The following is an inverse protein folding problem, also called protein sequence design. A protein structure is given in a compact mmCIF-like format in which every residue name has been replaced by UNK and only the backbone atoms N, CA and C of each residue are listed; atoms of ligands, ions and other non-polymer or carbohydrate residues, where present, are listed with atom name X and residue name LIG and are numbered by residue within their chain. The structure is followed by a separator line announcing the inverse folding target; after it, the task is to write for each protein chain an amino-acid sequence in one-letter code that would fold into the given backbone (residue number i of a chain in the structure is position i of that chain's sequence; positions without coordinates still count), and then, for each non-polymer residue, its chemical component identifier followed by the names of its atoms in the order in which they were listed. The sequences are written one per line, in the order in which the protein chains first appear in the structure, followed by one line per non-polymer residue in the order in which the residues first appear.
data_IF_693619610178
#
_entry.id   IF_693619610178
#
_cell.length_a   1.000
_cell.length_b   1.000
_cell.length_c   1.000
_cell.angle_alpha   90.00
_cell.angle_beta   90.00
_cell.angle_gamma   90.00
#
_symmetry.space_group_name_H-M   'P 1'
#
loop_
_entity.id
_entity.type
_entity.pdbx_description
1 polymer ?
#
# COMPACT_ATOMS: atom_id res chain seq x y z
N UNK A 1 -5.35 19.13 1.23
CA UNK A 1 -6.57 19.56 0.36
C UNK A 1 -6.28 18.77 -0.63
N UNK A 2 -4.85 18.62 -1.77
CA UNK A 2 -4.90 17.68 -2.55
C UNK A 2 -5.50 16.82 -3.22
N UNK A 3 -5.27 15.64 -1.79
CA UNK A 3 -6.09 14.39 -2.44
C UNK A 3 -7.31 14.36 -1.84
N UNK A 4 -7.80 15.11 -1.42
CA UNK A 4 -9.50 15.75 -1.70
C UNK A 4 -9.59 15.94 -2.81
N UNK A 5 -9.74 16.89 -3.23
CA UNK A 5 -9.72 17.33 -4.71
C UNK A 5 -9.47 16.46 -5.96
N UNK A 6 -8.40 15.69 -5.67
CA UNK A 6 -8.36 14.36 -6.73
C UNK A 6 -9.52 13.57 -6.93
N UNK A 7 -10.10 12.96 -5.48
CA UNK A 7 -10.89 12.63 -4.65
C UNK A 7 -12.39 12.54 -5.69
N UNK A 8 -12.46 14.48 -5.45
CA UNK A 8 -13.53 15.49 -5.94
C UNK A 8 -13.68 14.94 -7.47
N UNK A 9 -12.56 15.39 -8.14
CA UNK A 9 -12.14 15.19 -9.77
C UNK A 9 -12.54 14.16 -10.28
N UNK A 10 -12.44 12.42 -9.63
CA UNK A 10 -12.41 11.40 -10.81
C UNK A 10 -14.25 11.29 -10.35
N UNK A 11 -14.76 11.42 -8.70
CA UNK A 11 -16.18 11.78 -9.08
C UNK A 11 -16.91 12.45 -10.18
N UNK A 12 -16.34 13.62 -10.12
CA UNK A 12 -16.83 14.67 -11.21
C UNK A 12 -16.95 14.14 -12.45
N UNK A 13 -15.49 13.38 -12.78
CA UNK A 13 -15.32 13.13 -14.57
C UNK A 13 -16.14 12.04 -14.31
N UNK A 14 -16.98 10.83 -13.71
CA UNK A 14 -17.69 9.87 -14.01
C UNK A 14 -16.73 8.62 -14.27
N UNK A 15 -15.69 8.90 -13.93
CA UNK A 15 -14.68 7.40 -13.36
C UNK A 15 -14.71 6.24 -12.76
N UNK A 16 -15.56 6.40 -11.96
CA UNK A 16 -15.99 5.54 -10.63
C UNK A 16 -17.32 4.40 -11.33
N UNK A 17 -16.75 2.63 -11.24
CA UNK A 17 -18.15 2.14 -12.23
C UNK A 17 -19.30 2.22 -10.90
N UNK A 18 -20.01 1.50 -11.31
CA UNK A 18 -21.76 1.66 -10.92
C UNK A 18 -21.51 0.91 -9.28
N UNK A 19 -21.60 0.87 -8.24
CA UNK A 19 -21.85 0.54 -7.03
C UNK A 19 -20.50 0.70 -6.14
N UNK A 20 -19.54 1.46 -6.71
CA UNK A 20 -17.90 1.54 -6.32
C UNK A 20 -18.29 1.83 -4.00
N UNK A 21 -19.11 2.58 -4.48
CA UNK A 21 -18.96 2.77 -2.51
C UNK A 21 -19.88 1.36 -1.85
N UNK A 22 -19.88 0.15 -1.93
CA UNK A 22 -20.19 -0.64 -1.82
C UNK A 22 -19.59 -1.96 -2.39
N UNK A 23 -18.87 -1.82 -3.39
CA UNK A 23 -17.80 -2.43 -3.93
C UNK A 23 -17.17 -3.34 -2.88
N UNK A 24 -16.61 -4.55 -2.83
CA UNK A 24 -15.89 -4.85 -1.54
C UNK A 24 -14.25 -5.11 -2.59
N UNK A 25 -13.09 -5.41 -1.92
CA UNK A 25 -11.67 -5.75 -2.69
C UNK A 25 -11.86 -7.02 -3.48
N UNK A 26 -12.96 -8.21 -3.28
CA UNK A 26 -12.89 -9.72 -4.13
C UNK A 26 -13.97 -8.74 -5.86
N UNK A 27 -14.89 -8.07 -5.25
CA UNK A 27 -15.50 -7.23 -6.91
C UNK A 27 -14.65 -6.34 -7.25
N UNK A 28 -13.70 -5.64 -6.65
CA UNK A 28 -12.72 -4.62 -7.53
C UNK A 28 -11.61 -5.57 -7.89
N UNK A 29 -10.86 -6.52 -7.64
CA UNK A 29 -9.81 -7.24 -8.22
C UNK A 29 -10.85 -7.98 -9.27
N UNK A 30 -11.84 -8.86 -9.29
CA UNK A 30 -12.59 -9.31 -10.72
C UNK A 30 -12.86 -8.66 -11.51
N UNK A 31 -13.12 -7.46 -11.23
CA UNK A 31 -13.45 -6.27 -12.12
C UNK A 31 -12.06 -5.68 -13.10
N UNK A 32 -10.93 -5.64 -12.07
CA UNK A 32 -9.62 -5.41 -13.18
C UNK A 32 -9.62 -6.76 -13.65
N UNK A 33 -9.42 -7.99 -13.26
CA UNK A 33 -8.58 -8.99 -14.01
C UNK A 33 -9.73 -9.83 -15.09
N UNK A 34 -10.97 -9.12 -15.29
CA UNK A 34 -12.03 -9.46 -16.43
C UNK A 34 -12.12 -7.55 -17.70
N UNK A 35 -10.85 -6.86 -17.16
CA UNK A 35 -10.92 -5.92 -18.04
C UNK A 35 -12.20 -5.05 -17.67
N UNK A 36 -13.04 -5.37 -17.25
CA UNK A 36 -14.46 -4.05 -16.81
C UNK A 36 -13.87 -3.00 -15.69
N UNK A 37 -12.80 -2.90 -14.78
CA UNK A 37 -12.15 -2.30 -14.14
C UNK A 37 -10.91 -1.80 -15.12
N UNK A 38 -10.34 -0.53 -15.18
CA UNK A 38 -9.32 0.08 -15.88
C UNK A 38 -8.13 0.15 -14.57
N UNK A 39 -8.18 0.42 -13.48
CA UNK A 39 -7.44 1.23 -12.32
C UNK A 39 -8.10 1.06 -11.63
N UNK A 40 -7.97 -0.03 -10.16
CA UNK A 40 -7.66 -0.38 -9.16
C UNK A 40 -6.59 0.28 -7.81
N UNK A 41 -7.28 1.61 -7.23
CA UNK A 41 -6.10 2.27 -6.24
C UNK A 41 -5.72 1.27 -5.41
N UNK A 42 -4.57 0.46 -5.10
CA UNK A 42 -4.74 -0.70 -4.15
C UNK A 42 -3.35 -1.02 -4.05
N UNK A 43 -2.33 -1.56 -2.87
CA UNK A 43 -1.09 -2.08 -2.52
C UNK A 43 -1.01 -3.16 -2.71
N UNK A 44 0.14 -3.76 -3.43
CA UNK A 44 0.85 -5.11 -4.03
C UNK A 44 0.30 -5.71 -3.02
N UNK A 45 0.11 -6.21 -2.13
CA UNK A 45 -0.74 -7.09 -1.07
C UNK A 45 -1.39 -7.65 -1.86
N UNK A 46 -2.19 -7.37 -2.29
CA UNK A 46 -3.80 -8.07 -3.19
C UNK A 46 -3.58 -8.55 -4.15
N UNK A 47 -2.02 -8.79 -4.64
CA UNK A 47 -1.63 -9.50 -6.25
C UNK A 47 -1.91 -11.08 -5.69
N UNK A 48 -1.20 -11.51 -4.19
CA UNK A 48 -1.74 -12.96 -4.15
C UNK A 48 -2.50 -13.29 -4.60
N UNK A 49 -4.01 -12.69 -3.89
CA UNK A 49 -5.05 -13.37 -4.02
C UNK A 49 -5.74 -13.11 -5.10
N UNK A 50 -5.55 -11.95 -6.15
CA UNK A 50 -6.01 -11.63 -7.56
C UNK A 50 -4.93 -12.53 -8.45
N UNK A 51 -3.97 -13.37 -8.07
CA UNK A 51 -3.22 -14.41 -8.98
C UNK A 51 -3.53 -15.78 -8.72
N UNK A 52 -4.53 -16.09 -7.63
CA UNK A 52 -4.87 -17.07 -7.28
C UNK A 52 -6.11 -17.06 -7.49
N UNK A 53 -6.97 -16.73 -7.78
CA UNK A 53 -8.43 -16.30 -8.34
C UNK A 53 -8.28 -16.31 -10.36
N UNK A 54 -7.13 -15.51 -10.65
CA UNK A 54 -7.22 -15.09 -11.98
C UNK A 54 -5.49 -15.22 -12.24
N UNK A 55 -5.23 -16.25 -12.53
CA UNK A 55 -4.11 -16.41 -13.00
C UNK A 55 -3.20 -15.55 -13.83
N UNK A 56 -4.00 -15.34 -14.93
CA UNK A 56 -3.81 -14.39 -16.24
C UNK A 56 -3.21 -13.37 -15.74
N UNK A 57 -3.84 -12.25 -14.68
CA UNK A 57 -3.32 -11.20 -14.42
C UNK A 57 -2.22 -10.91 -13.98
N UNK A 58 -1.51 -12.18 -13.37
CA UNK A 58 0.22 -12.28 -13.52
C UNK A 58 1.12 -11.50 -14.37
N UNK A 59 0.83 -11.56 -15.70
CA UNK A 59 1.18 -10.78 -16.60
C UNK A 59 0.69 -9.54 -17.59
N UNK A 60 -1.03 -9.73 -17.25
CA UNK A 60 -1.72 -8.49 -18.19
C UNK A 60 -1.98 -7.72 -16.98
N UNK A 61 -1.66 -7.47 -16.40
CA UNK A 61 -2.34 -6.37 -14.58
C UNK A 61 -0.47 -5.52 -14.39
N UNK A 62 -0.61 -4.70 -14.69
CA UNK A 62 0.51 -4.11 -14.46
C UNK A 62 0.24 -2.95 -13.12
N UNK A 63 1.66 -2.07 -12.39
CA UNK A 63 1.50 -1.70 -11.56
C UNK A 63 2.29 0.14 -12.08
N UNK A 64 1.43 1.52 -11.53
CA UNK A 64 2.40 2.26 -11.88
C UNK A 64 1.50 3.40 -10.50
N UNK A 65 2.80 4.19 -10.23
CA UNK A 65 2.71 4.81 -9.15
C UNK A 65 1.20 5.66 -8.92
N UNK A 66 0.79 5.97 -7.87
CA UNK A 66 -0.64 7.12 -8.21
C UNK A 66 0.21 8.32 -9.09
N UNK A 67 -0.59 9.23 -10.04
CA UNK A 67 -0.30 9.99 -11.05
C UNK A 67 0.08 11.36 -10.16
N UNK A 68 1.04 12.33 -10.08
CA UNK A 68 1.61 13.97 -9.21
C UNK A 68 0.90 14.99 -10.85
N UNK A 69 1.41 15.89 -9.99
CA UNK A 69 0.71 17.26 -11.22
C UNK A 69 2.07 16.77 -12.28
N UNK A 70 2.97 16.66 -11.96
CA UNK A 70 4.26 16.45 -13.24
C UNK A 70 4.18 15.40 -13.46
N UNK A 71 4.15 15.00 -14.84
CA UNK A 71 4.62 13.99 -15.09
C UNK A 71 5.76 13.23 -15.29
N UNK A 72 6.82 14.89 -15.42
CA UNK A 72 8.18 14.28 -15.09
C UNK A 72 9.14 13.83 -13.90
N UNK A 73 8.19 13.88 -12.76
CA UNK A 73 8.57 14.05 -11.45
C UNK A 73 7.55 13.14 -10.72
N UNK A 74 7.45 11.89 -11.09
CA UNK A 74 6.65 11.04 -10.22
C UNK A 74 7.34 9.66 -9.34
N UNK A 75 6.84 9.09 -8.37
CA UNK A 75 7.36 8.18 -7.75
C UNK A 75 6.04 7.21 -7.22
N UNK A 76 6.52 5.62 -6.58
CA UNK A 76 5.47 5.10 -6.09
C UNK A 76 5.82 5.33 -4.35
N UNK A 77 4.59 5.43 -3.91
CA UNK A 77 4.00 5.32 -2.34
C UNK A 77 4.42 3.58 -2.26
N UNK A 78 5.29 3.44 -1.09
CA UNK A 78 5.77 1.92 -0.75
C UNK A 78 5.26 1.79 0.75
N UNK A 79 4.67 0.65 1.09
CA UNK A 79 3.92 0.07 2.23
C UNK A 79 5.61 -0.33 3.03
N UNK A 80 6.27 0.10 3.97
CA UNK A 80 7.60 -0.59 4.57
C UNK A 80 7.49 -1.94 5.10
N UNK A 81 8.04 -2.74 4.63
CA UNK A 81 8.69 -4.07 5.28
C UNK A 81 7.73 -4.37 6.77
N UNK A 82 7.15 -5.03 7.21
CA UNK A 82 6.88 -5.83 8.51
C UNK A 82 8.40 -6.11 9.18
N UNK A 83 8.32 -5.61 10.11
CA UNK A 83 9.52 -5.87 11.46
C UNK A 83 9.28 -7.41 11.95
N UNK A 84 10.28 -7.15 12.39
CA UNK A 84 10.09 -9.00 13.76
C UNK A 84 10.96 -8.30 14.84
N UNK A 85 10.35 -8.39 15.85
CA UNK A 85 10.90 -7.28 17.15
C UNK A 85 10.66 -9.00 18.75
N UNK A 86 12.10 -8.23 19.28
CA UNK A 86 12.07 -9.36 20.16
C UNK A 86 11.78 -8.78 21.09
N UNK A 87 11.13 -8.50 22.29
CA UNK A 87 10.51 -8.34 23.79
C UNK A 87 11.75 -7.59 24.50
N UNK A 88 12.08 -6.69 25.01
CA UNK A 88 12.93 -6.26 25.81
C UNK A 88 12.46 -6.84 27.36
N UNK A 89 12.12 -7.53 27.82
CA UNK A 89 11.94 -7.87 28.61
C UNK A 89 12.22 -9.86 28.37
N UNK A 90 12.97 -10.21 27.34
CA UNK A 90 13.34 -11.36 26.49
C UNK A 90 14.67 -11.42 27.53
N UNK A 91 15.26 -12.77 28.38
CA UNK A 91 16.72 -12.69 28.61
C UNK A 91 17.42 -14.04 28.56
N UNK A 92 18.44 -14.41 28.95
CA UNK A 92 19.45 -15.66 28.63
C UNK A 92 19.30 -16.15 27.40
N UNK A 93 19.60 -17.64 27.69
CA UNK A 93 18.97 -18.49 26.20
C UNK A 93 18.32 -17.90 24.93
N UNK A 94 16.88 -17.68 25.85
CA UNK A 94 15.52 -17.86 24.62
C UNK A 94 16.22 -16.12 24.31
N UNK A 95 16.92 -15.01 24.20
CA UNK A 95 17.49 -14.24 23.77
C UNK A 95 18.20 -14.31 22.69
N UNK A 96 19.50 -15.27 23.15
CA UNK A 96 19.93 -15.58 21.97
C UNK A 96 19.86 -16.43 20.97
N UNK A 97 18.70 -17.51 21.23
CA UNK A 97 18.05 -17.82 20.05
C UNK A 97 17.12 -17.33 19.13
N UNK A 98 16.07 -16.05 20.14
CA UNK A 98 15.84 -15.11 19.04
C UNK A 98 16.38 -14.35 18.28
N UNK A 99 17.75 -13.90 18.49
CA UNK A 99 18.89 -13.07 17.34
C UNK A 99 19.57 -14.12 16.59
N UNK A 100 19.39 -15.52 16.87
CA UNK A 100 19.81 -16.00 15.60
C UNK A 100 18.97 -16.74 15.09
N UNK A 101 17.23 -16.55 15.45
CA UNK A 101 16.38 -16.64 14.33
C UNK A 101 16.53 -15.47 13.65
N UNK A 102 16.42 -14.12 14.29
CA UNK A 102 15.99 -13.31 13.95
C UNK A 102 17.40 -12.70 12.20
N UNK A 103 18.55 -13.61 12.68
CA UNK A 103 19.77 -13.79 11.29
C UNK A 103 19.55 -14.45 10.64
N UNK A 104 18.85 -15.60 10.85
CA UNK A 104 18.50 -16.93 9.76
C UNK A 104 17.31 -15.99 8.90
N UNK A 105 16.44 -15.36 9.35
CA UNK A 105 15.07 -14.53 8.89
C UNK A 105 15.30 -13.58 7.70
N UNK A 106 16.55 -12.94 7.99
CA UNK A 106 17.55 -12.04 7.47
C UNK A 106 18.45 -12.59 6.59
N UNK A 107 18.50 -13.51 6.39
CA UNK A 107 19.46 -14.35 5.41
C UNK A 107 19.26 -14.83 4.14
N UNK A 108 20.08 -15.24 3.28
CA UNK A 108 19.27 -15.54 1.68
C UNK A 108 18.78 -17.06 2.12
N UNK A 109 18.94 -17.76 2.70
CA UNK A 109 18.29 -19.36 3.43
C UNK A 109 16.80 -18.46 4.02
N UNK A 110 16.78 -17.68 4.96
CA UNK A 110 15.38 -17.04 5.20
C UNK A 110 14.52 -16.27 4.40
N UNK A 111 15.28 -15.76 3.39
CA UNK A 111 14.14 -15.19 1.53
C UNK A 111 13.82 -16.18 1.26
N UNK A 112 14.17 -17.17 0.35
CA UNK A 112 14.26 -18.17 -0.07
C UNK A 112 12.90 -18.89 0.56
N UNK A 113 13.39 -19.21 2.02
CA UNK A 113 11.98 -20.00 2.75
C UNK A 113 10.79 -19.65 2.51
N UNK A 114 10.87 -17.92 2.71
CA UNK A 114 9.42 -16.89 2.68
C UNK A 114 9.10 -17.30 1.29
N UNK A 115 10.27 -16.94 0.21
CA UNK A 115 9.70 -16.44 -1.29
C UNK A 115 8.88 -18.27 -1.37
N UNK A 116 9.37 -19.40 -1.18
CA UNK A 116 9.00 -20.41 -1.46
C UNK A 116 7.58 -20.81 -0.71
N UNK A 117 7.58 -20.07 0.47
CA UNK A 117 5.77 -20.09 1.28
C UNK A 117 4.71 -19.33 0.71
N UNK A 118 5.26 -18.29 0.33
CA UNK A 118 4.44 -16.86 -0.47
C UNK A 118 5.34 -16.24 -1.44
N UNK A 119 4.69 -16.07 -2.80
CA UNK A 119 5.26 -15.58 -3.83
C UNK A 119 5.50 -14.01 -3.55
N UNK A 120 6.08 -13.30 -3.85
CA UNK A 120 6.86 -11.99 -3.84
C UNK A 120 5.77 -11.18 -4.25
N UNK A 121 5.30 -10.38 -3.39
CA UNK A 121 4.02 -9.21 -3.90
C UNK A 121 4.46 -7.81 -4.25
N UNK A 122 5.89 -7.88 -3.71
CA UNK A 122 6.50 -6.41 -4.30
C UNK A 122 8.09 -6.64 -3.57
N UNK A 123 9.07 -5.40 -3.81
CA UNK A 123 10.71 -5.46 -3.32
C UNK A 123 10.82 -6.31 -2.05
N UNK A 124 12.53 -6.67 -1.90
CA UNK A 124 12.65 -7.22 -0.73
C UNK A 124 13.41 -5.84 -0.21
N UNK A 125 13.27 -5.59 1.13
CA UNK A 125 13.43 -4.75 2.08
C UNK A 125 15.09 -5.05 3.05
N UNK A 126 15.56 -6.49 2.34
CA UNK A 126 16.56 -7.05 3.14
C UNK A 126 17.63 -7.24 2.14
N UNK A 127 18.87 -6.42 2.20
CA UNK A 127 19.96 -6.69 1.42
C UNK A 127 19.90 -7.90 0.60
N UNK A 128 19.67 -8.67 1.57
CA UNK A 128 20.33 -10.24 0.84
C UNK A 128 19.33 -11.26 0.35
N UNK A 129 18.03 -10.80 0.41
CA UNK A 129 17.06 -11.17 -0.50
C UNK A 129 17.12 -10.81 -2.54
N UNK A 130 17.10 -11.66 -2.93
CA UNK A 130 16.89 -11.44 -4.57
C UNK A 130 15.83 -11.86 -5.07
N UNK A 131 14.83 -10.95 -5.86
CA UNK A 131 13.52 -11.32 -5.85
C UNK A 131 13.90 -12.34 -7.29
N UNK A 132 12.55 -13.18 -7.37
CA UNK A 132 12.89 -14.66 -8.88
C UNK A 132 13.05 -13.75 -10.12
N UNK A 133 13.67 -14.08 -10.96
CA UNK A 133 13.32 -13.21 -12.05
C UNK A 133 12.11 -13.74 -12.62
N UNK A 134 11.00 -14.67 -12.89
CA UNK A 134 9.97 -14.85 -13.00
C UNK A 134 8.80 -14.30 -12.22
N UNK A 135 8.99 -13.02 -11.40
CA UNK A 135 7.75 -12.23 -10.85
C UNK A 135 7.48 -11.77 -11.70
N UNK A 136 5.57 -11.31 -10.95
CA UNK A 136 4.74 -10.97 -11.43
C UNK A 136 4.82 -9.77 -12.42
N UNK A 137 3.97 -9.05 -13.18
CA UNK A 137 4.31 -7.73 -13.85
C UNK A 137 4.20 -6.81 -12.95
N UNK A 138 3.15 -6.81 -12.19
CA UNK A 138 3.37 -5.40 -11.46
C UNK A 138 4.67 -5.55 -10.34
N UNK A 139 5.05 -6.52 -9.48
CA UNK A 139 6.12 -6.91 -9.11
C UNK A 139 7.48 -6.00 -9.54
N UNK A 140 7.72 -6.62 -11.43
CA UNK A 140 8.72 -6.03 -11.94
C UNK A 140 8.37 -4.31 -11.89
N UNK A 141 7.73 -3.92 -12.22
CA UNK A 141 7.19 -2.97 -12.51
C UNK A 141 7.24 -1.71 -11.40
N UNK A 142 7.02 -2.37 -10.40
CA UNK A 142 7.32 -1.65 -8.66
C UNK A 142 8.75 -1.74 -8.15
N UNK A 143 9.54 -2.68 -8.87
CA UNK A 143 11.20 -2.66 -8.49
C UNK A 143 11.75 -1.57 -9.36
N UNK A 144 11.35 -1.58 -10.15
CA UNK A 144 11.99 -0.01 -11.29
C UNK A 144 11.85 1.52 -10.55
N UNK A 145 10.93 1.63 -9.43
CA UNK A 145 10.32 2.71 -8.81
C UNK A 145 11.43 2.65 -7.61
N UNK A 146 11.84 1.33 -7.03
CA UNK A 146 12.58 0.74 -5.95
C UNK A 146 14.00 1.44 -6.43
N UNK A 147 14.34 0.65 -7.68
CA UNK A 147 15.93 0.58 -8.05
C UNK A 147 16.26 2.35 -8.54
N UNK A 148 15.01 3.01 -8.89
CA UNK A 148 15.46 4.42 -9.37
C UNK A 148 15.64 5.51 -8.24
N UNK A 149 15.03 4.54 -7.35
CA UNK A 149 15.39 5.60 -5.70
C UNK A 149 13.83 6.61 -5.72
N UNK A 150 13.01 6.62 -6.77
CA UNK A 150 11.54 7.03 -7.04
C UNK A 150 10.41 6.67 -6.08
N UNK A 151 10.70 6.27 -4.78
CA UNK A 151 10.19 5.92 -3.41
C UNK A 151 9.87 6.73 -2.56
N UNK A 152 8.42 6.87 -1.88
CA UNK A 152 8.59 7.39 -0.68
C UNK A 152 7.54 6.58 0.41
N UNK A 153 8.23 6.28 1.58
CA UNK A 153 7.19 5.53 2.71
C UNK A 153 5.77 6.15 2.65
N UNK A 154 4.51 5.19 2.48
CA UNK A 154 3.20 5.93 2.98
C UNK A 154 2.76 6.82 4.46
N UNK A 155 2.65 7.91 3.88
CA UNK A 155 2.16 8.87 5.30
C UNK A 155 1.69 8.36 6.38
N UNK A 156 1.26 7.39 6.65
CA UNK A 156 1.22 6.38 7.99
C UNK A 156 2.47 6.02 8.60
N UNK A 157 3.65 5.85 7.54
CA UNK A 157 5.30 5.69 8.76
C UNK A 157 5.75 7.09 8.93
N UNK A 158 5.82 7.78 7.94
CA UNK A 158 5.72 9.78 8.19
C UNK A 158 5.51 10.34 9.40
N UNK A 159 4.07 9.99 9.81
CA UNK A 159 3.08 10.86 10.46
C UNK A 159 3.04 10.51 12.12
N UNK A 160 3.04 10.74 12.97
CA UNK A 160 2.59 10.30 14.25
C UNK A 160 1.06 10.76 14.58
N UNK A 161 0.47 11.36 13.88
CA UNK A 161 -1.12 11.86 13.87
C UNK A 161 -1.82 11.49 12.57
N UNK A 162 -2.70 10.97 13.00
CA UNK A 162 -3.98 10.30 12.09
C UNK A 162 -5.52 10.30 12.39
N UNK A 163 -6.12 11.12 11.46
CA UNK A 163 -7.39 11.63 12.00
C UNK A 163 -8.07 10.09 11.53
N UNK A 164 -9.01 9.32 12.52
CA UNK A 164 -9.37 8.03 12.63
C UNK A 164 -10.51 8.10 11.50
N UNK A 165 -11.12 9.49 11.61
CA UNK A 165 -12.17 9.46 9.96
C UNK A 165 -11.75 9.96 8.89
N UNK A 166 -10.81 9.78 8.58
CA UNK A 166 -10.01 9.60 7.00
C UNK A 166 -10.92 9.26 5.76
N UNK A 167 -10.87 7.63 5.99
CA UNK A 167 -11.45 6.88 5.60
C UNK A 167 -13.15 7.29 5.05
N UNK A 168 -13.83 7.55 6.48
CA UNK A 168 -14.97 8.02 5.97
C UNK A 168 -15.08 9.50 4.80
N UNK A 169 -14.42 10.58 5.61
CA UNK A 169 -14.25 11.22 4.96
C UNK A 169 -13.83 11.70 3.47
N UNK A 170 -12.85 10.59 3.06
CA UNK A 170 -12.11 10.06 1.80
C UNK A 170 -13.66 9.62 0.73
N UNK A 171 -14.44 8.04 1.35
CA UNK A 171 -15.73 8.10 0.83
C UNK A 171 -16.94 9.54 0.67
N UNK A 172 -16.97 10.39 1.63
CA UNK A 172 -18.25 11.31 1.20
C UNK A 172 -17.57 12.24 -0.19
N UNK A 173 -16.66 12.34 -0.05
CA UNK A 173 -15.70 13.52 -0.68
C UNK A 173 -16.07 12.61 -2.20
N UNK A 174 -15.09 11.36 -2.08
CA UNK A 174 -15.55 10.49 -4.20
C UNK A 174 -16.96 9.43 -4.01
N UNK A 175 -17.33 10.48 -3.10
CA UNK A 175 -18.79 9.70 -4.01
C UNK A 175 -19.85 11.05 -4.08
N UNK A 176 -19.13 12.69 -3.77
CA UNK A 176 -19.68 13.63 -4.37
C UNK A 176 -20.68 14.35 -2.91
N UNK A 177 -20.64 13.54 -2.03
CA UNK A 177 -21.18 13.59 -0.49
C UNK A 177 -21.27 15.35 -0.17
N UNK A 178 -19.85 15.11 -0.25
CA UNK A 178 -19.06 16.56 0.49
C UNK A 178 -18.19 17.19 -0.35
N UNK A 179 -17.95 18.72 -0.51
CA UNK A 179 -16.99 19.03 -1.53
C UNK A 179 -15.17 18.89 -0.79
N UNK A 180 -14.29 18.91 -1.56
CA UNK A 180 -13.13 18.61 -1.15
C UNK A 180 -12.60 19.35 -0.47
N UNK A 181 -12.72 20.87 -0.56
CA UNK A 181 -12.63 21.83 0.86
C UNK A 181 -13.35 21.56 1.86
N UNK A 182 -14.86 21.29 2.09
CA UNK A 182 -14.73 20.32 3.38
C UNK A 182 -14.53 19.60 3.81
N UNK A 183 -14.21 18.65 3.36
CA UNK A 183 -13.71 17.09 3.20
C UNK A 183 -11.75 17.18 4.06
N UNK A 184 -11.55 18.43 3.28
CA UNK A 184 -9.52 18.98 3.92
C UNK A 184 -10.02 19.89 5.51
N UNK A 185 -11.04 20.79 5.38
CA UNK A 185 -11.57 20.87 6.72
C UNK A 185 -11.80 20.06 7.85
N UNK A 186 -13.02 19.11 7.55
CA UNK A 186 -13.04 18.47 8.85
C UNK A 186 -11.64 17.03 8.97
N UNK A 187 -10.66 16.47 8.03
CA UNK A 187 -9.43 16.38 8.23
C UNK A 187 -9.19 16.64 9.38
N UNK A 188 -8.71 17.84 8.90
CA UNK A 188 -7.64 19.12 10.00
C UNK A 188 -8.28 19.17 11.65
N UNK A 189 -9.44 18.98 11.31
CA UNK A 189 -10.15 19.22 12.52
C UNK A 189 -10.02 17.80 13.20
N UNK A 190 -9.82 16.62 12.87
CA UNK A 190 -9.89 15.10 13.53
C UNK A 190 -8.49 15.05 13.35
N UNK A 191 -7.50 15.31 13.01
CA UNK A 191 -6.04 15.38 12.89
C UNK A 191 -5.52 15.87 14.23
N UNK A 192 -6.22 17.64 14.67
CA UNK A 192 -6.55 18.40 15.85
C UNK A 192 -7.14 17.20 16.87
N UNK A 193 -8.15 16.97 17.08
CA UNK A 193 -8.41 15.88 18.16
C UNK A 193 -7.88 15.03 18.29
N UNK A 194 -7.19 13.80 17.48
CA UNK A 194 -6.39 12.90 17.69
C UNK A 194 -5.17 13.75 18.51
N UNK A 195 -4.55 14.64 17.96
CA UNK A 195 -2.95 15.30 18.64
C UNK A 195 -3.13 15.72 19.94
N UNK A 196 -5.11 16.36 20.19
CA UNK A 196 -4.98 16.52 21.54
C UNK A 196 -5.42 15.24 22.37
N UNK A 197 -5.66 14.26 22.12
CA UNK A 197 -6.15 12.97 22.84
C UNK A 197 -4.95 12.11 23.28
N UNK A 198 -3.89 11.93 22.17
CA UNK A 198 -2.46 11.57 22.36
C UNK A 198 -1.29 12.55 23.32
N UNK A 199 -2.01 14.20 23.46
CA UNK A 199 -1.28 14.83 24.25
C UNK A 199 -0.14 15.37 23.25
N UNK A 200 -0.27 15.56 22.42
CA UNK A 200 0.84 16.51 21.26
C UNK A 200 0.64 17.87 21.72
N UNK A 201 1.55 18.34 21.35
CA UNK A 201 1.49 20.11 21.41
C UNK A 201 0.71 20.63 20.74
#
# INVERSE_FOLDING_TARGET
MNGFRHLEEVHGAGYLNQGFASAKLADGLALLAEGEGAHYPMLTFALGGLYDAFPQAREDIGFFGLPGENAADHGATVWTGGGVYVPKSTKGEKLELAKEFLDFVASPEGCAAQTKAYEPTGPYFVAACELPEDVPRAVRDLQDYVEAGNTTPALEFLSPIKGPALEQICVEVGSGITSAEKGARLYDQDVEKQAQQLGLP
#
